data_IF_401605511373
#
_entry.id   IF_401605511373
#
_cell.length_a   1.000
_cell.length_b   1.000
_cell.length_c   1.000
_cell.angle_alpha   90.00
_cell.angle_beta   90.00
_cell.angle_gamma   90.00
#
_symmetry.space_group_name_H-M   'P 1'
#
loop_
_entity.id
_entity.type
_entity.pdbx_description
1 polymer ?
#
# COMPACT_ATOMS: atom_id res chain seq x y z
N UNK A 1 33.04 -61.89 24.07
CA UNK A 1 31.28 -61.53 24.38
C UNK A 1 30.59 -60.22 24.24
N UNK A 2 30.66 -59.24 23.49
CA UNK A 2 29.79 -58.50 23.80
C UNK A 2 29.36 -57.58 22.53
N UNK A 3 28.36 -57.94 22.36
CA UNK A 3 27.58 -57.09 21.03
C UNK A 3 27.46 -55.55 21.56
N UNK A 4 28.06 -54.22 20.49
CA UNK A 4 27.76 -53.02 20.55
C UNK A 4 26.83 -52.71 19.70
N UNK A 5 25.62 -52.84 19.39
CA UNK A 5 24.53 -52.39 18.80
C UNK A 5 24.71 -50.70 18.80
N UNK A 6 25.09 -49.86 18.00
CA UNK A 6 24.89 -48.16 17.65
C UNK A 6 24.11 -48.25 17.01
N UNK A 7 22.86 -47.11 17.82
CA UNK A 7 21.67 -46.94 16.86
C UNK A 7 22.25 -45.35 16.32
N UNK A 8 22.23 -45.56 14.65
CA UNK A 8 22.57 -44.75 14.31
C UNK A 8 21.23 -43.48 14.69
N UNK A 9 21.60 -42.40 14.55
CA UNK A 9 20.03 -41.07 14.53
C UNK A 9 20.59 -40.48 13.41
N UNK A 10 19.41 -41.15 12.71
CA UNK A 10 18.79 -40.36 11.14
C UNK A 10 18.51 -39.14 11.34
N UNK A 11 19.51 -38.12 11.32
CA UNK A 11 19.00 -36.60 11.39
C UNK A 11 18.04 -36.57 10.14
N UNK A 12 16.52 -36.79 10.20
CA UNK A 12 15.67 -36.32 8.73
C UNK A 12 15.97 -34.49 8.84
N UNK A 13 16.08 -34.58 6.77
CA UNK A 13 16.58 -33.32 6.50
C UNK A 13 15.32 -32.70 6.68
N UNK A 14 15.86 -31.10 6.90
CA UNK A 14 15.40 -30.22 7.22
C UNK A 14 14.02 -29.82 6.12
N UNK A 15 12.84 -29.67 5.59
CA UNK A 15 12.43 -29.11 5.21
C UNK A 15 12.96 -28.12 4.76
N UNK A 16 12.37 -27.84 3.13
CA UNK A 16 12.87 -26.59 2.61
C UNK A 16 11.72 -25.74 2.12
N UNK A 17 12.47 -25.02 3.45
CA UNK A 17 11.56 -23.71 4.08
C UNK A 17 11.87 -22.98 2.55
N UNK A 18 10.86 -22.49 1.96
CA UNK A 18 11.40 -21.03 1.00
C UNK A 18 11.79 -20.14 1.83
N UNK A 19 12.91 -19.87 1.72
CA UNK A 19 13.81 -18.70 2.38
C UNK A 19 13.42 -16.97 1.79
N UNK A 20 12.12 -16.68 2.49
CA UNK A 20 11.54 -15.22 1.76
C UNK A 20 12.55 -14.61 1.52
N UNK A 21 12.90 -13.69 0.18
CA UNK A 21 13.90 -12.65 -0.02
C UNK A 21 13.51 -11.53 0.79
N UNK A 22 14.93 -10.80 0.97
CA UNK A 22 14.97 -10.06 2.01
C UNK A 22 14.12 -8.75 1.72
N UNK A 23 13.63 -7.85 2.41
CA UNK A 23 13.25 -6.38 2.23
C UNK A 23 13.62 -5.86 1.06
N UNK A 24 15.19 -6.01 1.08
CA UNK A 24 16.03 -4.86 -0.06
C UNK A 24 15.74 -5.92 -1.76
N UNK A 25 15.62 -7.25 -1.62
CA UNK A 25 15.56 -7.98 -3.04
C UNK A 25 14.38 -7.96 -3.16
N UNK A 26 13.19 -7.62 -2.66
CA UNK A 26 12.03 -7.14 -3.27
C UNK A 26 11.59 -5.82 -3.09
N UNK A 27 12.28 -5.03 -2.91
CA UNK A 27 12.11 -3.70 -3.16
C UNK A 27 13.03 -3.50 -4.74
N UNK A 28 13.79 -3.91 -4.57
CA UNK A 28 14.67 -3.83 -6.18
C UNK A 28 13.94 -4.76 -6.57
N UNK A 29 12.93 -6.11 -6.85
CA UNK A 29 12.54 -6.60 -7.96
C UNK A 29 11.44 -5.68 -8.16
N UNK A 30 10.69 -5.17 -7.10
CA UNK A 30 9.55 -4.13 -7.09
C UNK A 30 9.83 -2.78 -8.20
N UNK A 31 10.88 -2.06 -8.10
CA UNK A 31 11.69 -1.03 -8.87
C UNK A 31 12.02 -1.95 -10.34
N UNK A 32 12.32 -2.65 -10.54
CA UNK A 32 12.78 -3.43 -11.56
C UNK A 32 11.48 -3.83 -12.66
N UNK A 33 10.33 -4.09 -11.68
CA UNK A 33 9.03 -4.42 -12.56
C UNK A 33 8.56 -3.10 -12.95
N UNK A 34 8.50 -2.18 -12.37
CA UNK A 34 7.93 -0.73 -12.65
C UNK A 34 7.95 -0.53 -13.69
N UNK A 35 9.58 -0.61 -13.78
CA UNK A 35 10.13 -0.04 -15.21
C UNK A 35 10.15 -0.66 -16.45
N UNK A 36 9.27 -2.12 -16.20
CA UNK A 36 9.37 -2.52 -17.90
C UNK A 36 7.94 -2.03 -18.40
N UNK A 37 8.52 -1.74 -19.50
CA UNK A 37 7.16 -1.04 -20.48
C UNK A 37 5.17 -1.58 -20.18
N UNK A 38 5.63 -3.00 -20.36
CA UNK A 38 4.30 -3.69 -20.37
C UNK A 38 3.54 -3.71 -19.08
N UNK A 39 4.18 -2.70 -17.58
CA UNK A 39 3.92 -2.47 -16.48
C UNK A 39 2.53 -1.18 -16.23
N UNK A 40 2.81 -0.54 -17.65
CA UNK A 40 2.51 0.33 -17.92
C UNK A 40 1.35 0.25 -19.04
N UNK A 41 1.22 -0.35 -19.48
CA UNK A 41 0.40 -0.85 -20.56
C UNK A 41 -0.55 -1.59 -20.55
N UNK A 42 -1.88 -1.25 -19.83
CA UNK A 42 -3.04 -2.52 -19.68
C UNK A 42 -3.33 -3.20 -20.69
N UNK A 43 -2.88 -4.74 -20.85
CA UNK A 43 -2.71 -5.51 -21.14
C UNK A 43 -4.29 -6.15 -21.61
N UNK A 44 -4.90 -5.05 -21.99
CA UNK A 44 -6.12 -5.17 -23.46
C UNK A 44 -7.59 -6.25 -22.85
N UNK A 45 -7.75 -6.54 -21.76
CA UNK A 45 -8.92 -7.48 -21.20
C UNK A 45 -9.82 -6.53 -20.53
N UNK A 46 -10.94 -5.86 -21.21
CA UNK A 46 -11.65 -5.16 -20.80
C UNK A 46 -12.13 -4.63 -19.30
N UNK A 47 -11.52 -5.63 -18.21
CA UNK A 47 -12.00 -5.22 -16.83
C UNK A 47 -10.69 -5.83 -16.30
N UNK A 48 -9.35 -5.44 -16.99
CA UNK A 48 -8.01 -5.56 -15.73
C UNK A 48 -7.74 -4.08 -15.24
N UNK A 49 -8.16 -4.15 -13.83
CA UNK A 49 -7.68 -2.74 -12.79
C UNK A 49 -5.89 -3.38 -12.71
N UNK A 50 -5.67 -2.11 -13.36
CA UNK A 50 -3.99 -2.01 -13.21
C UNK A 50 -3.57 -1.58 -11.96
N UNK A 51 -3.59 -2.19 -10.73
CA UNK A 51 -3.61 -1.94 -9.32
C UNK A 51 -2.53 -3.34 -8.50
N UNK A 52 -2.13 -3.17 -7.92
CA UNK A 52 -0.64 -3.69 -7.31
C UNK A 52 -0.66 -3.44 -5.39
N UNK A 53 -0.32 -4.33 -5.23
CA UNK A 53 -0.39 -4.28 -3.63
C UNK A 53 1.55 -4.67 -3.38
N UNK A 54 1.96 -3.74 -3.05
CA UNK A 54 3.48 -4.22 -2.34
C UNK A 54 3.25 -4.51 -0.59
N UNK A 55 2.95 -5.72 -0.54
CA UNK A 55 2.71 -6.02 1.10
C UNK A 55 4.71 -6.01 1.66
N UNK A 56 4.57 -5.82 3.20
CA UNK A 56 6.27 -5.58 4.04
C UNK A 56 5.66 -5.49 5.26
N UNK A 57 6.42 -6.68 5.83
CA UNK A 57 6.70 -6.39 7.41
C UNK A 57 6.71 -5.38 7.93
N UNK A 58 5.96 -5.06 8.56
CA UNK A 58 5.69 -3.32 9.57
C UNK A 58 6.62 -3.36 9.89
N UNK A 59 7.87 -3.55 10.43
CA UNK A 59 9.11 -3.53 10.85
C UNK A 59 10.15 -3.06 10.18
N UNK A 60 9.54 -3.06 8.56
CA UNK A 60 10.29 -2.60 7.65
C UNK A 60 9.89 -1.45 7.35
N UNK A 61 8.99 -0.30 7.42
CA UNK A 61 8.08 0.71 7.15
C UNK A 61 9.49 2.06 6.89
N UNK A 62 10.25 1.91 7.72
CA UNK A 62 11.59 2.65 7.29
C UNK A 62 12.18 2.74 6.38
N UNK A 63 12.72 1.20 5.90
CA UNK A 63 13.43 0.85 4.58
C UNK A 63 12.79 1.35 3.26
N UNK A 64 11.80 0.55 3.55
CA UNK A 64 10.43 1.35 2.44
C UNK A 64 10.33 2.68 2.04
N UNK A 65 9.85 3.33 3.39
CA UNK A 65 9.89 5.02 2.60
C UNK A 65 11.26 5.54 2.18
N UNK A 66 12.33 5.11 3.06
CA UNK A 66 13.71 5.28 2.43
C UNK A 66 14.04 5.31 0.62
N UNK A 67 13.49 3.83 0.62
CA UNK A 67 13.53 3.23 -1.26
C UNK A 67 12.28 4.11 -2.19
N UNK A 68 11.58 4.30 -1.51
CA UNK A 68 10.82 5.15 -1.85
C UNK A 68 10.95 6.58 -2.54
N UNK A 69 11.16 7.49 -1.17
CA UNK A 69 11.74 8.78 -1.60
C UNK A 69 13.17 8.69 -2.45
N UNK A 70 14.23 7.69 -2.23
CA UNK A 70 14.95 7.64 -3.40
C UNK A 70 14.54 7.42 -4.98
N UNK A 71 13.89 6.69 -4.83
CA UNK A 71 13.04 6.36 -6.42
C UNK A 71 12.44 7.93 -7.24
N UNK A 72 11.46 8.47 -6.21
CA UNK A 72 10.91 9.57 -6.43
C UNK A 72 11.90 10.41 -6.70
N UNK A 73 13.09 10.76 -5.81
CA UNK A 73 13.85 12.14 -6.30
C UNK A 73 15.00 11.56 -7.52
N UNK A 74 15.30 10.09 -8.08
CA UNK A 74 15.44 9.58 -9.04
C UNK A 74 14.95 9.66 -10.08
N UNK A 75 13.63 9.65 -10.35
CA UNK A 75 12.42 9.47 -11.39
C UNK A 75 12.54 10.89 -12.43
N UNK A 76 13.27 10.65 -13.65
CA UNK A 76 13.41 11.28 -14.53
C UNK A 76 12.47 10.80 -15.83
N UNK A 77 10.67 12.02 -15.92
CA UNK A 77 9.86 11.32 -16.89
C UNK A 77 10.55 11.30 -18.23
N UNK A 78 10.88 11.87 -18.85
CA UNK A 78 12.37 12.23 -19.79
C UNK A 78 12.71 10.99 -20.44
N UNK A 79 13.81 9.89 -18.98
CA UNK A 79 14.37 8.99 -19.34
C UNK A 79 13.86 7.76 -18.62
N UNK A 80 12.69 7.43 -17.84
CA UNK A 80 12.18 6.54 -17.40
C UNK A 80 10.97 6.49 -18.51
N UNK A 81 10.45 7.19 -19.07
CA UNK A 81 9.01 7.15 -19.97
C UNK A 81 7.82 7.37 -18.66
N UNK A 82 8.19 7.64 -17.94
CA UNK A 82 6.63 7.78 -16.76
C UNK A 82 7.25 8.85 -15.49
N UNK A 83 6.15 9.60 -14.64
CA UNK A 83 6.15 9.97 -13.48
C UNK A 83 5.89 9.25 -12.73
N UNK A 84 6.80 9.24 -11.76
CA UNK A 84 6.38 8.84 -10.41
C UNK A 84 5.85 9.86 -9.39
N UNK A 85 4.64 9.25 -8.74
CA UNK A 85 3.24 10.08 -8.08
C UNK A 85 3.79 9.63 -6.90
N UNK A 86 4.05 9.99 -5.97
CA UNK A 86 3.83 9.08 -4.24
C UNK A 86 2.92 10.33 -3.54
N UNK A 87 1.67 9.80 -3.04
CA UNK A 87 0.64 10.20 -1.99
C UNK A 87 0.68 9.42 -1.05
N UNK A 88 1.17 10.28 0.10
CA UNK A 88 1.19 9.59 1.36
C UNK A 88 -0.18 9.87 2.15
N UNK A 89 -0.99 8.82 2.07
CA UNK A 89 -2.13 9.21 2.48
C UNK A 89 -2.70 10.08 4.25
N UNK A 90 -1.75 9.70 5.04
CA UNK A 90 -1.75 10.53 6.57
C UNK A 90 -1.51 11.72 5.90
N UNK A 91 -0.15 12.17 4.98
CA UNK A 91 -0.29 13.59 5.14
C UNK A 91 -1.40 14.19 4.01
N UNK A 92 -1.80 13.80 3.23
CA UNK A 92 -3.51 14.31 2.63
C UNK A 92 -4.51 14.39 3.70
N UNK A 93 -4.23 13.49 5.02
CA UNK A 93 -5.29 13.84 5.96
C UNK A 93 -4.92 14.98 6.51
N UNK A 94 -3.84 15.01 6.91
CA UNK A 94 -3.58 16.58 8.08
C UNK A 94 -3.48 17.61 7.01
N UNK A 95 -2.95 17.73 5.67
CA UNK A 95 -3.07 19.21 4.61
C UNK A 95 -4.42 19.23 4.72
N UNK A 96 -5.58 18.44 4.69
CA UNK A 96 -6.87 18.49 4.43
C UNK A 96 -7.06 19.09 5.90
N UNK A 97 -6.63 18.57 6.60
CA UNK A 97 -7.18 19.19 8.48
C UNK A 97 -6.67 20.67 8.61
N UNK A 98 -5.44 20.85 8.46
CA UNK A 98 -5.01 22.03 8.81
C UNK A 98 -5.17 22.89 7.64
N UNK A 99 -5.64 22.69 6.20
CA UNK A 99 -6.03 23.81 5.34
C UNK A 99 -7.81 24.32 5.45
N UNK A 100 -8.23 23.34 6.66
CA UNK A 100 -9.96 23.95 7.34
C UNK A 100 -9.86 24.20 8.90
N UNK A 101 -8.72 24.43 9.59
CA UNK A 101 -8.26 24.85 10.31
C UNK A 101 -8.99 23.81 11.59
N UNK A 102 -9.16 22.57 11.10
CA UNK A 102 -9.71 21.63 11.92
C UNK A 102 -8.78 20.92 13.08
N UNK A 103 -7.57 20.79 13.18
CA UNK A 103 -6.73 19.95 14.03
C UNK A 103 -6.83 20.57 15.29
N UNK A 104 -7.20 22.35 15.28
CA UNK A 104 -7.10 22.83 17.22
C UNK A 104 -8.15 22.08 17.67
N UNK A 105 -9.35 22.38 16.86
CA UNK A 105 -10.86 21.55 17.28
C UNK A 105 -11.07 20.19 17.46
N UNK A 106 -10.53 19.34 16.76
CA UNK A 106 -10.30 18.13 16.91
C UNK A 106 -9.53 17.96 18.19
N UNK A 107 -8.67 17.78 18.00
CA UNK A 107 -7.53 17.92 19.60
C UNK A 107 -8.76 18.19 20.95
N UNK A 108 -9.11 19.37 20.44
CA UNK A 108 -10.36 19.61 21.81
C UNK A 108 -11.71 18.51 22.13
N UNK A 109 -11.91 18.57 20.72
CA UNK A 109 -12.31 16.81 20.98
C UNK A 109 -12.56 16.12 20.82
N UNK A 110 -11.42 15.44 20.78
CA UNK A 110 -10.96 14.25 21.09
C UNK A 110 -10.43 13.90 22.48
N UNK A 111 -10.14 15.23 23.30
CA UNK A 111 -10.30 15.43 24.94
C UNK A 111 -11.63 15.21 25.99
N UNK A 112 -12.51 15.58 24.84
CA UNK A 112 -13.78 15.23 25.33
C UNK A 112 -14.69 14.10 24.97
N UNK A 113 -14.53 13.77 23.96
CA UNK A 113 -15.64 12.45 23.07
C UNK A 113 -14.52 11.17 23.15
N UNK A 114 -13.32 11.64 22.88
CA UNK A 114 -12.43 10.26 22.46
C UNK A 114 -11.73 10.10 21.00
N UNK A 115 -10.81 9.31 21.19
CA UNK A 115 -10.46 9.16 19.72
C UNK A 115 -11.71 8.67 18.42
N UNK A 116 -12.80 7.33 18.64
CA UNK A 116 -13.49 7.35 17.89
C UNK A 116 -14.38 8.00 17.06
N UNK A 117 -14.87 9.18 18.16
CA UNK A 117 -15.15 10.41 17.55
C UNK A 117 -14.26 11.48 16.28
N UNK A 118 -13.37 11.20 16.69
CA UNK A 118 -12.06 11.80 15.74
C UNK A 118 -12.62 11.13 14.43
N UNK A 119 -11.91 9.68 14.45
CA UNK A 119 -12.28 8.81 13.29
C UNK A 119 -13.38 9.27 12.54
N UNK A 120 -14.69 9.07 13.28
CA UNK A 120 -15.99 9.74 12.36
C UNK A 120 -16.17 11.01 11.98
N UNK A 121 -15.75 11.84 12.72
CA UNK A 121 -15.68 13.44 12.38
C UNK A 121 -14.48 13.73 11.16
N UNK A 122 -13.35 13.00 11.19
CA UNK A 122 -12.32 13.17 10.06
C UNK A 122 -12.84 12.21 8.62
N UNK A 123 -13.50 10.97 8.70
CA UNK A 123 -14.19 10.43 7.55
C UNK A 123 -15.51 11.01 6.90
N UNK A 124 -16.11 11.35 7.85
CA UNK A 124 -16.99 12.38 7.47
C UNK A 124 -17.07 13.35 6.77
N UNK A 125 -15.89 13.92 6.99
CA UNK A 125 -15.76 15.70 6.35
C UNK A 125 -14.57 15.48 5.61
N UNK A 126 -14.04 14.36 5.17
CA UNK A 126 -13.04 14.44 4.20
C UNK A 126 -14.29 13.24 3.12
N UNK A 127 -15.57 12.76 3.60
CA UNK A 127 -16.68 12.11 2.48
C UNK A 127 -15.70 10.47 1.96
N UNK A 128 -14.82 9.94 2.79
CA UNK A 128 -14.02 8.64 2.66
C UNK A 128 -14.77 7.67 1.94
N UNK A 129 -15.76 7.39 2.89
CA UNK A 129 -16.88 6.13 2.41
C UNK A 129 -18.09 6.49 1.23
N UNK A 130 -17.68 7.65 0.55
CA UNK A 130 -18.49 8.31 -0.13
C UNK A 130 -17.78 8.43 -1.68
N UNK A 131 -18.44 8.80 -3.04
CA UNK A 131 -18.23 8.80 -4.87
C UNK A 131 -17.29 9.50 -4.83
N UNK A 132 -17.78 10.87 -3.76
CA UNK A 132 -17.44 12.12 -4.19
C UNK A 132 -16.20 12.43 -3.26
N UNK A 133 -15.40 11.07 -2.70
CA UNK A 133 -14.54 11.53 -1.55
C UNK A 133 -13.26 12.27 -2.06
N UNK A 134 -12.94 13.27 -1.27
CA UNK A 134 -11.86 14.55 -1.66
C UNK A 134 -10.37 13.87 -1.59
N UNK A 135 -9.96 12.29 -0.88
CA UNK A 135 -8.65 12.21 -0.70
C UNK A 135 -8.72 11.32 -2.53
N UNK A 136 -10.01 10.50 -3.05
CA UNK A 136 -9.97 10.37 -4.28
C UNK A 136 -9.53 11.35 -5.57
N UNK A 137 -10.59 12.41 -5.29
CA UNK A 137 -10.66 13.89 -6.23
C UNK A 137 -9.30 14.13 -6.12
N UNK A 138 -8.56 14.62 -5.14
CA UNK A 138 -7.06 15.52 -5.05
C UNK A 138 -6.35 14.32 -5.73
N UNK A 139 -6.40 13.03 -5.69
CA UNK A 139 -5.39 11.81 -6.16
C UNK A 139 -5.49 11.77 -7.66
N UNK A 140 -7.00 11.65 -7.99
CA UNK A 140 -7.22 11.91 -9.98
C UNK A 140 -6.59 12.87 -9.87
N UNK A 141 -6.93 14.33 -9.47
CA UNK A 141 -6.70 15.61 -10.16
C UNK A 141 -4.61 15.95 -10.28
N UNK A 142 -4.08 15.45 -9.74
CA UNK A 142 -2.85 15.40 -9.13
C UNK A 142 -2.46 14.49 -10.12
N UNK A 143 -2.97 13.53 -10.79
CA UNK A 143 -1.80 12.51 -11.45
C UNK A 143 -2.08 12.81 -13.09
N UNK A 144 -0.97 13.05 -13.20
CA UNK A 144 -0.26 13.39 -14.70
C UNK A 144 -0.65 12.33 -15.79
N UNK A 145 -0.80 12.90 -17.13
CA UNK A 145 -0.94 11.31 -18.07
C UNK A 145 0.53 10.78 -17.94
N UNK A 146 0.83 9.15 -18.02
CA UNK A 146 1.78 8.02 -18.18
C UNK A 146 2.19 8.19 -16.59
N UNK A 147 1.59 8.56 -15.23
CA UNK A 147 2.01 8.43 -14.45
C UNK A 147 1.92 7.01 -13.83
N UNK A 148 3.09 6.58 -12.87
CA UNK A 148 2.92 5.61 -12.33
C UNK A 148 2.61 6.19 -10.55
N UNK A 149 1.41 5.79 -9.62
CA UNK A 149 1.61 6.46 -8.88
C UNK A 149 1.42 5.20 -7.49
N UNK A 150 2.20 5.49 -6.38
CA UNK A 150 2.42 5.34 -5.34
C UNK A 150 1.77 5.86 -4.10
N UNK A 151 0.40 5.21 -3.03
CA UNK A 151 0.01 5.33 -2.10
C UNK A 151 0.61 4.54 -0.76
N UNK A 152 0.80 5.08 -0.39
CA UNK A 152 1.76 5.25 1.06
C UNK A 152 0.52 5.73 2.06
N UNK A 153 1.13 5.40 3.53
CA UNK A 153 0.81 5.52 4.67
C UNK A 153 -0.50 4.89 5.07
N UNK A 154 -0.59 3.95 4.96
CA UNK A 154 -1.54 3.21 5.00
C UNK A 154 -1.90 2.76 6.54
N UNK A 155 -0.88 2.20 7.19
CA UNK A 155 -0.93 2.29 8.74
C UNK A 155 -0.75 3.52 9.49
N UNK A 156 -0.38 4.43 9.05
CA UNK A 156 -0.59 5.59 9.60
C UNK A 156 -1.73 6.44 9.56
N UNK A 157 -2.92 6.57 8.55
CA UNK A 157 -3.89 6.35 8.73
C UNK A 157 -5.07 5.50 9.36
N UNK A 158 -4.70 4.45 9.41
CA UNK A 158 -6.11 3.43 9.83
C UNK A 158 -6.20 4.17 11.24
N UNK A 159 -7.24 3.57 12.26
CA UNK A 159 -8.16 3.32 11.14
C UNK A 159 -9.50 4.70 10.56
N UNK A 160 -8.97 5.97 10.14
CA UNK A 160 -9.50 7.18 9.71
C UNK A 160 -9.68 6.76 8.03
N UNK A 161 -8.58 5.95 7.25
CA UNK A 161 -9.00 5.54 6.24
C UNK A 161 -8.86 4.06 5.82
N UNK A 162 -9.77 3.07 5.28
CA UNK A 162 -9.71 2.12 4.81
C UNK A 162 -8.73 2.07 3.11
N UNK A 163 -8.01 1.46 2.76
CA UNK A 163 -7.26 1.00 1.71
C UNK A 163 -8.39 0.35 0.42
N UNK A 164 -9.09 -0.59 1.35
CA UNK A 164 -9.82 -0.87 0.01
C UNK A 164 -10.85 -0.22 -0.43
N UNK A 165 -11.47 0.82 0.64
CA UNK A 165 -12.40 2.08 0.13
C UNK A 165 -11.58 3.36 -1.05
N UNK A 166 -10.42 3.02 -0.85
CA UNK A 166 -9.58 4.04 -1.66
C UNK A 166 -9.65 3.65 -3.09
N UNK A 167 -9.15 2.19 -2.93
CA UNK A 167 -9.04 1.67 -4.52
C UNK A 167 -10.09 1.58 -5.19
N UNK A 168 -10.95 1.29 -4.74
CA UNK A 168 -12.37 0.99 -4.95
C UNK A 168 -12.79 2.32 -5.75
N UNK A 169 -12.99 3.34 -5.24
CA UNK A 169 -13.26 5.08 -5.60
C UNK A 169 -12.62 5.02 -6.32
N UNK A 170 -11.02 4.65 -6.59
CA UNK A 170 -10.45 5.27 -7.51
C UNK A 170 -10.78 4.61 -8.95
N UNK A 171 -10.76 3.55 -8.80
CA UNK A 171 -11.13 2.63 -9.89
C UNK A 171 -12.99 2.90 -10.70
N UNK A 172 -13.92 3.77 -10.05
CA UNK A 172 -14.80 4.13 -10.16
C UNK A 172 -14.97 5.64 -11.31
N UNK A 173 -13.05 6.32 -10.44
CA UNK A 173 -13.45 7.83 -11.06
C UNK A 173 -12.03 7.74 -11.84
N UNK A 174 -11.81 7.48 -12.37
CA UNK A 174 -10.69 7.62 -13.78
C UNK A 174 -9.80 6.56 -13.86
N UNK A 175 -8.79 6.14 -12.76
CA UNK A 175 -7.77 5.78 -12.43
C UNK A 175 -7.56 4.41 -13.09
N UNK A 176 -8.00 3.80 -13.64
CA UNK A 176 -8.59 2.36 -14.06
C UNK A 176 -7.33 2.26 -15.28
N UNK A 177 -6.67 2.70 -15.82
CA UNK A 177 -5.16 2.63 -17.05
C UNK A 177 -4.04 2.85 -16.19
N UNK A 178 -4.11 3.39 -15.21
CA UNK A 178 -2.66 4.22 -14.75
C UNK A 178 -2.62 3.14 -13.39
N UNK A 179 -1.26 2.92 -13.43
CA UNK A 179 -0.51 1.76 -12.28
C UNK A 179 -0.84 2.67 -11.20
N UNK A 180 -1.40 1.76 -10.30
CA UNK A 180 -1.54 1.92 -8.93
C UNK A 180 -0.83 1.07 -7.78
N UNK A 181 0.08 1.20 -7.37
CA UNK A 181 1.02 0.69 -5.93
C UNK A 181 0.58 0.68 -4.62
N UNK A 182 -0.08 0.19 -4.19
CA UNK A 182 0.07 0.12 -3.12
C UNK A 182 0.91 -0.26 -1.59
N UNK A 183 1.72 0.87 -1.36
CA UNK A 183 2.55 0.44 -0.03
C UNK A 183 1.74 -0.66 1.20
N UNK A 184 1.69 -1.96 1.73
CA UNK A 184 1.02 -1.85 3.09
C UNK A 184 1.64 -2.60 3.50
N UNK A 185 1.66 -2.23 5.20
CA UNK A 185 2.68 -2.55 5.71
C UNK A 185 1.44 -4.04 6.45
N UNK A 186 2.12 -5.05 6.36
CA UNK A 186 1.25 -6.21 6.54
C UNK A 186 1.20 -7.58 5.92
N UNK A 187 0.37 -8.08 5.42
CA UNK A 187 0.14 -9.44 4.58
C UNK A 187 -1.08 -9.24 3.82
N UNK A 188 -0.48 -9.84 2.34
CA UNK A 188 -1.51 -9.95 1.29
C UNK A 188 -0.97 -10.97 0.42
N UNK A 189 -2.13 -11.52 0.06
CA UNK A 189 -2.63 -13.07 0.06
C UNK A 189 -3.43 -13.24 -1.12
N UNK A 190 -3.65 -12.50 -2.14
CA UNK A 190 -4.94 -11.70 -3.04
C UNK A 190 -6.44 -12.01 -2.92
N UNK A 191 -6.45 -12.28 -1.74
CA UNK A 191 -7.89 -12.08 -1.17
C UNK A 191 -8.20 -11.76 -0.39
N UNK A 192 -7.27 -11.27 0.85
CA UNK A 192 -7.38 -10.45 1.97
C UNK A 192 -6.02 -9.39 2.36
N UNK A 193 -6.51 -8.35 2.55
CA UNK A 193 -5.32 -7.69 3.35
C UNK A 193 -5.26 -7.59 4.96
N UNK A 194 -4.43 -8.00 5.89
CA UNK A 194 -4.38 -8.35 7.04
C UNK A 194 -3.25 -7.12 7.28
N UNK A 195 -3.80 -6.04 7.77
CA UNK A 195 -2.77 -4.81 8.19
C UNK A 195 -2.11 -4.93 9.49
N UNK A 196 -0.89 -4.71 9.62
CA UNK A 196 0.08 -5.12 10.93
C UNK A 196 0.21 -6.61 11.11
N UNK A 197 -0.01 -7.83 10.12
CA UNK A 197 -0.50 -8.83 10.63
C UNK A 197 -1.05 -9.34 11.53
N UNK A 198 -2.31 -8.29 11.98
CA UNK A 198 -3.69 -8.27 12.79
C UNK A 198 -4.76 -8.28 12.12
N UNK A 199 -5.09 -7.28 12.02
CA UNK A 199 -6.10 -6.43 11.57
C UNK A 199 -6.45 -6.38 10.03
N UNK A 200 -7.32 -8.07 9.69
CA UNK A 200 -8.20 -7.94 8.60
C UNK A 200 -9.16 -7.32 8.21
N UNK A 201 -8.94 -7.16 7.02
CA UNK A 201 -9.81 -6.42 6.31
C UNK A 201 -10.50 -7.58 5.25
N UNK A 202 -11.89 -7.33 5.38
CA UNK A 202 -12.66 -8.25 4.96
C UNK A 202 -13.20 -8.26 3.58
N UNK A 203 -12.89 -7.30 2.83
CA UNK A 203 -12.82 -6.63 1.88
C UNK A 203 -12.21 -7.31 0.31
N UNK A 204 -13.14 -7.66 -0.99
CA UNK A 204 -12.24 -8.88 -1.82
C UNK A 204 -11.68 -7.11 -2.21
N UNK A 205 -10.16 -7.34 -3.04
CA UNK A 205 -9.71 -6.23 -3.60
C UNK A 205 -9.55 -7.07 -5.15
N UNK A 206 -9.98 -5.89 -6.05
CA UNK A 206 -9.35 -6.51 -7.61
C UNK A 206 -7.88 -5.62 -7.61
N UNK A 207 -7.02 -6.46 -6.68
CA UNK A 207 -5.41 -5.96 -6.77
C UNK A 207 -4.51 -6.97 -6.76
N UNK A 208 -3.37 -6.72 -7.22
CA UNK A 208 -2.35 -8.12 -7.93
C UNK A 208 -1.27 -7.56 -6.93
N UNK A 209 -0.75 -8.88 -6.40
CA UNK A 209 0.36 -8.85 -5.42
C UNK A 209 1.95 -8.47 -6.67
N UNK A 210 2.50 -7.50 -6.12
CA UNK A 210 3.37 -6.71 -7.17
C UNK A 210 5.03 -8.01 -7.09
N UNK A 211 5.19 -8.09 -5.78
CA UNK A 211 6.30 -8.84 -6.00
C UNK A 211 5.84 -10.04 -4.84
N UNK A 212 6.04 -11.46 -5.66
CA UNK A 212 5.57 -12.79 -4.63
C UNK A 212 7.03 -12.88 -3.68
#
# INVERSE_FOLDING_TARGET
>A
MDDGSGHGILCKGFDGGEVMAGITERLDAMEAEIRKPRFRESTGMANEVNYWVFDYPPEKELEVRERIEYMKKKNQKGVDGFELVVFDLYDMVMDYLEGKNFVNSYMRYEKRRGFNYIVRAVTTSMKVNEDDSIIVQKIVEQTPENAIVFLTGVGKCYPMLRSHKILNTLHQHGLRKTPVVLFFPGTYNEQELILFNEIKDDNYYRAFKLVK
#
